data_IF_653005422717
#
_entry.id   IF_653005422717
#
_cell.length_a   1.000
_cell.length_b   1.000
_cell.length_c   1.000
_cell.angle_alpha   90.00
_cell.angle_beta   90.00
_cell.angle_gamma   90.00
#
_symmetry.space_group_name_H-M   'P 1'
#
loop_
_entity.id
_entity.type
_entity.pdbx_description
1 polymer ?
#
# COMPACT_ATOMS: atom_id res chain seq x y z
N UNK A 1 -34.21 -16.74 -6.93
CA UNK A 1 -34.37 -17.13 -5.69
C UNK A 1 -32.39 -15.87 -5.49
N UNK A 2 -33.17 -15.07 -4.85
CA UNK A 2 -32.32 -13.90 -4.04
C UNK A 2 -30.77 -13.96 -3.13
N UNK A 3 -29.61 -14.57 -4.17
CA UNK A 3 -28.77 -14.54 -4.02
C UNK A 3 -27.43 -13.29 -2.58
N UNK A 4 -27.58 -14.16 -1.91
CA UNK A 4 -26.84 -13.09 -0.88
C UNK A 4 -25.61 -13.20 -0.88
N UNK A 5 -25.13 -12.02 -1.26
CA UNK A 5 -23.50 -12.17 -1.13
C UNK A 5 -23.07 -11.31 -0.04
N UNK A 6 -21.57 -11.41 -0.01
CA UNK A 6 -20.72 -10.51 1.35
C UNK A 6 -19.22 -9.77 0.59
N UNK A 7 -19.47 -8.69 0.65
CA UNK A 7 -17.75 -8.24 0.04
C UNK A 7 -17.05 -8.16 1.18
N UNK A 8 -16.12 -8.26 1.18
CA UNK A 8 -14.83 -7.54 2.06
C UNK A 8 -14.27 -7.08 1.58
N UNK A 9 -13.88 -5.74 1.87
CA UNK A 9 -12.77 -4.87 1.00
C UNK A 9 -11.87 -4.43 2.09
N UNK A 10 -10.65 -4.44 1.97
CA UNK A 10 -9.40 -3.63 2.90
C UNK A 10 -8.84 -3.60 1.84
N UNK A 11 -7.47 -2.09 2.62
CA UNK A 11 -6.43 -1.90 2.03
C UNK A 11 -5.21 -3.02 1.65
N UNK A 12 -4.82 -2.92 0.90
CA UNK A 12 -2.98 -4.00 1.40
C UNK A 12 -2.37 -3.49 2.06
N UNK A 13 -2.42 -2.76 2.59
CA UNK A 13 -1.55 -2.28 3.86
C UNK A 13 -2.34 -3.27 5.11
N UNK A 14 -3.31 -4.14 5.04
CA UNK A 14 -3.28 -4.52 6.14
C UNK A 14 -2.27 -6.17 5.91
N UNK A 15 -1.67 -6.29 4.72
CA UNK A 15 -1.39 -7.49 4.49
C UNK A 15 0.04 -6.84 4.17
N UNK A 16 0.50 -6.09 3.91
CA UNK A 16 2.07 -5.77 3.45
C UNK A 16 2.33 -4.98 4.89
N UNK A 17 1.75 -4.38 6.18
CA UNK A 17 2.14 -3.79 7.17
C UNK A 17 2.27 -2.43 6.90
N UNK A 18 3.46 -2.21 5.87
CA UNK A 18 3.85 -0.89 5.92
C UNK A 18 4.01 -1.19 4.08
N UNK A 19 4.93 -0.01 3.55
CA UNK A 19 4.84 0.30 2.31
C UNK A 19 6.73 0.17 1.58
N UNK A 20 7.05 -0.47 1.25
CA UNK A 20 8.86 -0.72 1.47
C UNK A 20 8.91 -1.83 2.04
N UNK A 21 8.21 -2.93 2.83
CA UNK A 21 8.25 -3.80 3.70
C UNK A 21 8.28 -5.09 2.87
N UNK A 22 9.46 -5.93 3.14
CA UNK A 22 9.81 -7.21 2.55
C UNK A 22 8.54 -7.79 2.31
N UNK A 23 7.53 -8.04 3.18
CA UNK A 23 6.26 -8.55 2.95
C UNK A 23 5.16 -8.11 1.45
N UNK A 24 5.77 -6.98 1.90
CA UNK A 24 4.92 -6.41 0.35
C UNK A 24 5.80 -6.12 -0.71
N UNK A 25 6.76 -6.50 -0.63
CA UNK A 25 7.36 -6.60 -1.85
C UNK A 25 7.36 -8.10 -2.41
N UNK A 26 7.40 -9.12 -1.35
CA UNK A 26 7.54 -10.13 -1.43
C UNK A 26 6.56 -11.43 -2.01
N UNK A 27 5.88 -11.02 -0.97
CA UNK A 27 4.07 -11.69 -1.10
C UNK A 27 3.00 -10.53 -1.16
N UNK A 28 2.72 -9.80 -1.46
CA UNK A 28 1.52 -8.74 -1.85
C UNK A 28 1.43 -8.26 -3.26
N UNK A 29 2.97 -7.41 -3.75
CA UNK A 29 2.91 -7.09 -5.27
C UNK A 29 2.72 -8.05 -5.75
N UNK A 30 3.52 -9.18 -5.91
CA UNK A 30 3.44 -10.41 -6.75
C UNK A 30 2.23 -10.74 -7.34
N UNK A 31 1.36 -11.05 -6.54
CA UNK A 31 -0.59 -11.19 -6.57
C UNK A 31 -1.74 -10.18 -6.70
N UNK A 32 -1.33 -8.64 -6.19
CA UNK A 32 -1.72 -7.91 -6.48
C UNK A 32 -1.39 -6.86 -8.02
N UNK A 33 -2.56 -7.10 -8.69
CA UNK A 33 -2.57 -6.41 -10.49
C UNK A 33 -1.92 -7.19 -10.99
N UNK A 34 -1.37 -8.85 -10.62
CA UNK A 34 -1.85 -9.73 -11.73
C UNK A 34 -2.89 -10.04 -12.20
N UNK A 35 -3.18 -9.76 -13.36
CA UNK A 35 -3.99 -10.55 -14.23
C UNK A 35 -4.40 -11.45 -15.03
N UNK A 36 -3.18 -12.33 -14.54
CA UNK A 36 -3.33 -13.70 -14.68
C UNK A 36 -4.13 -14.79 -13.40
N UNK A 37 -4.02 -13.48 -12.30
CA UNK A 37 -4.93 -14.09 -10.93
C UNK A 37 -5.66 -13.01 -10.81
N UNK A 38 -6.36 -12.46 -11.54
CA UNK A 38 -7.27 -11.34 -11.32
C UNK A 38 -8.78 -12.03 -10.49
N UNK A 39 -9.11 -13.04 -10.45
CA UNK A 39 -10.05 -13.72 -9.83
C UNK A 39 -9.72 -15.23 -9.04
N UNK A 40 -10.00 -15.34 -7.93
CA UNK A 40 -9.75 -16.75 -7.64
C UNK A 40 -11.10 -16.95 -6.96
N UNK A 41 -11.91 -17.68 -7.36
CA UNK A 41 -12.92 -18.76 -7.20
C UNK A 41 -12.56 -19.55 -6.01
N UNK A 42 -12.70 -19.77 -4.70
CA UNK A 42 -13.38 -20.22 -4.00
C UNK A 42 -14.17 -21.15 -3.90
N UNK A 43 -14.03 -22.66 -3.70
CA UNK A 43 -15.49 -24.06 -3.81
C UNK A 43 -14.73 -24.89 -2.42
N UNK A 44 -15.53 -25.29 -1.91
CA UNK A 44 -15.59 -26.59 -0.83
C UNK A 44 -15.15 -27.87 -1.17
N UNK A 45 -14.47 -27.81 -2.38
CA UNK A 45 -13.26 -28.88 -3.22
C UNK A 45 -12.25 -29.60 -1.97
N UNK A 46 -11.59 -28.45 -1.71
CA UNK A 46 -9.72 -28.52 -1.09
C UNK A 46 -10.07 -28.36 0.01
N UNK A 47 -9.38 -28.79 1.56
CA UNK A 47 -9.38 -28.24 2.84
C UNK A 47 -9.17 -26.95 2.90
N UNK A 48 -7.80 -26.63 1.77
CA UNK A 48 -7.56 -25.05 2.13
C UNK A 48 -8.73 -24.26 1.80
N UNK A 49 -9.24 -24.69 0.91
CA UNK A 49 -10.47 -23.36 0.48
C UNK A 49 -11.74 -23.23 0.91
N UNK A 50 -11.84 -24.63 1.47
CA UNK A 50 -12.74 -24.79 3.23
C UNK A 50 -12.31 -24.00 4.06
N UNK A 51 -11.58 -24.00 4.49
CA UNK A 51 -10.91 -23.42 5.93
C UNK A 51 -11.07 -21.60 5.52
N UNK A 52 -10.46 -21.15 4.38
CA UNK A 52 -10.99 -19.75 3.97
C UNK A 52 -12.36 -19.38 3.75
N UNK A 53 -13.06 -20.20 2.88
CA UNK A 53 -14.58 -19.98 3.38
C UNK A 53 -15.08 -19.99 4.70
N UNK A 54 -15.02 -21.13 5.69
CA UNK A 54 -14.94 -21.15 6.76
C UNK A 54 -14.49 -19.65 7.87
N UNK A 55 -13.10 -19.30 7.12
CA UNK A 55 -12.88 -18.14 7.94
C UNK A 55 -13.33 -16.84 7.42
N UNK A 56 -13.70 -16.75 6.44
CA UNK A 56 -14.88 -15.75 6.09
C UNK A 56 -15.84 -15.52 6.93
N UNK A 57 -16.52 -16.88 6.75
CA UNK A 57 -17.70 -16.86 7.67
C UNK A 57 -17.58 -16.30 9.01
N UNK A 58 -16.54 -16.61 9.92
CA UNK A 58 -16.37 -16.14 11.44
C UNK A 58 -15.74 -14.55 11.46
N UNK A 59 -15.47 -13.83 9.96
CA UNK A 59 -15.35 -12.86 10.04
C UNK A 59 -16.75 -11.99 9.88
N UNK A 60 -17.66 -12.62 9.20
CA UNK A 60 -19.00 -11.97 8.93
C UNK A 60 -19.92 -12.05 10.66
N UNK A 61 -19.27 -12.75 11.26
CA UNK A 61 -19.84 -12.60 12.78
C UNK A 61 -19.35 -12.25 13.60
N UNK A 62 -18.21 -11.50 13.17
CA UNK A 62 -17.11 -10.35 13.84
C UNK A 62 -18.00 -8.94 13.58
N UNK A 63 -18.02 -8.72 12.23
CA UNK A 63 -18.78 -7.66 11.85
C UNK A 63 -20.15 -7.23 12.23
N UNK A 64 -21.22 -8.27 12.39
CA UNK A 64 -22.35 -8.62 13.18
C UNK A 64 -22.20 -7.76 14.30
N UNK A 65 -21.81 -8.85 15.38
CA UNK A 65 -21.15 -8.92 16.39
C UNK A 65 -20.83 -6.74 16.86
N UNK A 66 -19.85 -6.33 15.80
CA UNK A 66 -19.67 -5.17 15.96
C UNK A 66 -20.46 -4.01 15.83
N UNK A 67 -21.28 -4.06 14.79
CA UNK A 67 -22.79 -3.23 14.49
C UNK A 67 -23.96 -3.45 15.80
N UNK A 68 -23.61 -4.47 16.06
CA UNK A 68 -24.53 -4.51 17.50
C UNK A 68 -23.97 -3.96 18.74
N UNK A 69 -22.86 -3.50 18.94
CA UNK A 69 -22.15 -3.19 20.10
C UNK A 69 -22.07 -1.45 20.08
N UNK A 70 -22.01 -0.95 19.08
CA UNK A 70 -22.09 0.45 18.99
C UNK A 70 -20.84 1.20 20.03
N UNK A 71 -19.82 0.58 20.20
CA UNK A 71 -18.88 0.61 20.91
C UNK A 71 -17.42 1.62 19.73
N UNK A 72 -16.93 1.95 20.15
CA UNK A 72 -15.74 2.81 19.74
C UNK A 72 -14.63 1.41 19.22
N UNK A 73 -13.77 1.54 18.40
CA UNK A 73 -13.13 0.27 17.99
C UNK A 73 -12.59 -0.44 19.02
N UNK A 74 -12.90 -1.86 18.74
CA UNK A 74 -12.70 -2.71 19.67
C UNK A 74 -11.44 -3.71 19.05
N UNK A 75 -11.05 -4.76 20.18
CA UNK A 75 -10.91 -6.28 19.80
C UNK A 75 -11.18 -7.06 18.49
N UNK A 76 -12.47 -6.61 18.16
CA UNK A 76 -13.11 -7.45 17.25
C UNK A 76 -12.24 -6.80 15.29
N UNK A 77 -11.47 -5.76 15.53
CA UNK A 77 -11.08 -5.18 14.46
C UNK A 77 -10.04 -5.76 14.32
N UNK A 78 -9.09 -6.17 15.24
CA UNK A 78 -7.76 -6.83 15.42
C UNK A 78 -8.05 -8.04 15.15
N UNK A 79 -9.09 -8.61 15.50
CA UNK A 79 -9.07 -10.02 15.01
C UNK A 79 -9.83 -10.57 13.62
N UNK A 80 -10.42 -9.66 13.04
CA UNK A 80 -9.97 -8.86 11.82
C UNK A 80 -9.35 -8.69 10.70
N UNK A 81 -8.30 -8.59 10.99
CA UNK A 81 -6.82 -7.88 10.17
C UNK A 81 -6.28 -9.53 10.11
N UNK A 82 -6.36 -10.10 11.83
CA UNK A 82 -5.35 -11.41 11.58
C UNK A 82 -6.03 -12.16 10.52
N UNK A 83 -7.26 -12.61 10.66
CA UNK A 83 -8.55 -13.17 9.65
C UNK A 83 -8.19 -12.97 8.60
N UNK A 84 -7.53 -12.24 8.08
CA UNK A 84 -7.34 -11.29 6.53
C UNK A 84 -5.86 -11.86 6.45
N UNK A 85 -4.96 -11.59 7.22
CA UNK A 85 -3.38 -12.28 7.09
C UNK A 85 -3.23 -13.64 6.72
N UNK A 86 -4.57 -14.72 7.68
CA UNK A 86 -4.69 -15.53 7.61
C UNK A 86 -5.13 -16.21 6.62
N UNK A 87 -5.89 -15.80 5.94
CA UNK A 87 -6.66 -15.99 4.77
C UNK A 87 -5.56 -15.34 3.58
N UNK A 88 -4.80 -14.40 3.37
CA UNK A 88 -3.83 -14.29 2.49
C UNK A 88 -2.49 -15.10 2.14
N UNK A 89 -1.73 -15.72 3.82
CA UNK A 89 -0.65 -16.41 3.30
C UNK A 89 -1.16 -17.77 3.31
N UNK A 90 -2.98 -18.01 3.41
CA UNK A 90 -2.90 -19.84 2.80
C UNK A 90 -3.63 -19.42 1.01
N UNK A 91 -3.35 -18.24 0.82
CA UNK A 91 -3.68 -18.39 -0.65
C UNK A 91 -2.74 -17.98 -1.37
N UNK A 92 -1.67 -17.44 -0.87
CA UNK A 92 -0.11 -17.41 -1.58
C UNK A 92 0.20 -18.42 -1.30
N UNK A 93 0.38 -19.60 -0.71
CA UNK A 93 0.89 -20.98 -0.51
C UNK A 93 0.18 -21.96 -1.42
N UNK A 94 -0.87 -21.70 -1.77
CA UNK A 94 -1.78 -22.44 -2.67
C UNK A 94 -1.73 -21.94 -3.90
N UNK A 95 -1.68 -20.99 -4.70
CA UNK A 95 -1.48 -20.24 -5.38
C UNK A 95 -0.38 -20.76 -5.85
N UNK A 96 0.55 -20.78 -5.45
CA UNK A 96 1.87 -21.41 -5.70
C UNK A 96 1.96 -22.42 -6.78
N UNK A 97 1.43 -23.25 -5.56
CA UNK A 97 1.04 -24.77 -5.95
C UNK A 97 0.07 -25.68 -7.12
N UNK A 98 -0.74 -24.05 -7.57
CA UNK A 98 -1.62 -24.82 -8.54
C UNK A 98 -1.21 -24.36 -9.68
N UNK A 99 0.15 -24.24 -10.09
CA UNK A 99 0.99 -24.41 -11.35
C UNK A 99 0.47 -22.95 -12.34
N UNK A 100 -0.17 -22.00 -11.86
CA UNK A 100 -0.22 -20.85 -12.40
C UNK A 100 1.06 -19.66 -12.25
N UNK A 101 1.29 -20.15 -13.63
CA UNK A 101 2.78 -19.74 -13.46
C UNK A 101 2.77 -18.28 -13.64
N UNK A 102 3.10 -16.93 -12.85
CA UNK A 102 3.22 -16.10 -13.09
C UNK A 102 4.03 -15.95 -14.11
N UNK A 103 3.47 -14.67 -14.88
CA UNK A 103 4.50 -14.48 -15.97
C UNK A 103 5.65 -14.10 -15.98
N UNK A 104 6.52 -14.12 -17.07
CA UNK A 104 7.76 -13.66 -16.70
C UNK A 104 7.61 -12.62 -16.91
N UNK A 105 6.64 -11.91 -17.74
CA UNK A 105 6.73 -10.00 -18.09
C UNK A 105 6.02 -9.69 -16.85
N UNK A 106 5.11 -9.87 -16.05
CA UNK A 106 4.74 -9.83 -15.22
C UNK A 106 5.61 -9.03 -14.05
N UNK A 107 6.93 -10.48 -13.30
CA UNK A 107 7.39 -10.62 -13.08
C UNK A 107 8.70 -9.40 -12.93
N UNK A 108 9.04 -9.38 -14.20
CA UNK A 108 10.17 -8.43 -15.26
C UNK A 108 9.25 -6.52 -14.61
N UNK A 109 8.27 -6.52 -14.94
CA UNK A 109 7.45 -5.31 -14.50
C UNK A 109 7.07 -5.07 -13.44
N UNK A 110 7.51 -5.92 -12.46
CA UNK A 110 7.57 -5.42 -10.70
C UNK A 110 8.55 -5.23 -10.78
N UNK A 111 9.38 -5.80 -10.91
CA UNK A 111 11.30 -5.42 -10.61
C UNK A 111 11.44 -4.39 -10.71
N UNK A 112 11.02 -3.90 -12.17
CA UNK A 112 11.12 -2.42 -12.49
C UNK A 112 10.46 -1.56 -11.68
N UNK A 113 9.32 -1.65 -11.40
CA UNK A 113 8.47 -0.67 -10.33
C UNK A 113 9.05 -0.64 -8.92
N UNK A 114 9.72 -2.05 -8.51
CA UNK A 114 10.41 -2.34 -6.99
C UNK A 114 11.43 -1.16 -7.54
N UNK A 115 12.65 -1.19 -8.27
CA UNK A 115 13.80 -0.58 -8.66
C UNK A 115 13.36 1.28 -8.63
N UNK A 116 12.52 1.27 -9.11
CA UNK A 116 12.26 2.74 -8.85
C UNK A 116 11.23 3.32 -7.85
N UNK A 117 10.56 2.44 -7.23
CA UNK A 117 10.10 2.67 -5.68
C UNK A 117 12.17 2.71 -4.92
N UNK A 118 12.67 1.84 -4.83
CA UNK A 118 13.57 1.76 -3.90
C UNK A 118 14.47 2.59 -4.13
N UNK A 119 14.56 3.59 -5.58
CA UNK A 119 15.22 5.00 -5.67
C UNK A 119 14.77 5.84 -5.31
N UNK A 120 13.31 6.06 -5.52
CA UNK A 120 12.43 6.99 -4.60
C UNK A 120 12.67 7.37 -3.51
N UNK A 121 12.66 6.51 -2.30
CA UNK A 121 12.70 5.26 -1.30
C UNK A 121 14.29 6.03 -0.65
N UNK A 122 15.19 6.15 -1.35
CA UNK A 122 16.62 6.24 -1.01
C UNK A 122 17.04 7.44 -0.98
N UNK A 123 16.46 7.95 -2.39
CA UNK A 123 17.05 9.73 -3.08
C UNK A 123 15.71 10.41 -2.75
N UNK A 124 15.00 10.28 -2.10
CA UNK A 124 13.94 11.44 -1.87
C UNK A 124 14.16 13.11 -1.55
N UNK A 125 15.46 13.01 -0.72
CA UNK A 125 15.81 13.99 -0.13
C UNK A 125 16.83 15.07 -1.36
N UNK A 126 17.03 14.44 -2.29
CA UNK A 126 17.57 15.02 -3.60
C UNK A 126 16.87 15.63 -4.32
N UNK A 127 17.10 16.67 -5.12
CA UNK A 127 16.38 16.67 -6.51
C UNK A 127 16.45 15.90 -7.28
N UNK A 128 15.61 15.10 -8.21
CA UNK A 128 14.84 14.09 -8.53
C UNK A 128 14.02 14.48 -9.85
N UNK A 129 14.07 14.05 -10.94
CA UNK A 129 13.33 13.95 -12.36
C UNK A 129 12.76 12.59 -12.89
N UNK A 130 11.77 12.97 -13.73
CA UNK A 130 11.22 11.60 -13.96
C UNK A 130 12.08 10.68 -14.37
N UNK A 131 13.19 11.17 -15.52
CA UNK A 131 14.15 10.65 -16.65
C UNK A 131 14.58 9.87 -14.80
N UNK A 132 15.34 9.98 -14.03
CA UNK A 132 15.89 9.24 -12.89
C UNK A 132 15.82 7.86 -12.20
N UNK A 133 13.62 8.02 -12.38
CA UNK A 133 13.41 7.45 -11.68
C UNK A 133 12.85 6.68 -12.70
N UNK A 134 12.90 6.27 -14.18
CA UNK A 134 12.43 5.60 -15.17
C UNK A 134 13.63 5.09 -15.66
N UNK A 135 14.68 5.51 -15.70
CA UNK A 135 16.75 4.85 -15.21
C UNK A 135 16.52 4.01 -14.23
N UNK A 136 16.15 4.09 -13.13
CA UNK A 136 16.71 2.98 -11.75
C UNK A 136 15.25 1.54 -12.36
N UNK A 137 14.23 2.17 -12.89
CA UNK A 137 14.13 0.87 -13.49
C UNK A 137 14.03 0.28 -14.90
N UNK A 138 15.00 1.02 -15.87
CA UNK A 138 15.58 0.83 -16.69
C UNK A 138 14.65 0.65 -17.97
N UNK A 139 13.56 1.76 -18.12
CA UNK A 139 12.43 1.71 -18.69
C UNK A 139 12.56 2.93 -19.76
N UNK A 140 11.64 3.38 -20.40
CA UNK A 140 11.47 5.01 -21.03
C UNK A 140 10.46 5.76 -19.86
N UNK A 141 10.17 6.88 -20.02
CA UNK A 141 9.58 7.72 -18.61
C UNK A 141 8.47 7.32 -19.22
N UNK A 142 7.96 7.38 -20.89
CA UNK A 142 6.39 6.78 -20.68
C UNK A 142 6.20 5.23 -20.27
N UNK A 143 6.88 4.52 -19.82
CA UNK A 143 6.75 3.15 -19.39
C UNK A 143 6.46 3.45 -17.85
N UNK A 144 7.34 4.15 -17.06
CA UNK A 144 7.59 4.41 -16.03
C UNK A 144 6.06 4.95 -15.53
N UNK A 145 5.86 6.13 -16.48
CA UNK A 145 4.29 6.65 -15.65
C UNK A 145 3.54 5.73 -15.82
N UNK A 146 2.94 4.97 -16.98
CA UNK A 146 2.11 4.20 -17.43
C UNK A 146 2.22 2.91 -16.02
N UNK A 147 3.73 2.56 -15.49
CA UNK A 147 3.87 1.09 -14.73
C UNK A 147 3.09 1.80 -13.41
N UNK A 148 3.66 3.17 -13.45
CA UNK A 148 3.48 3.62 -11.81
C UNK A 148 1.00 3.47 -11.47
N UNK A 149 1.24 4.29 -12.68
CA UNK A 149 -0.50 4.24 -12.97
C UNK A 149 -1.47 2.78 -12.59
N UNK A 150 -0.53 2.07 -13.13
CA UNK A 150 -1.25 0.89 -13.15
C UNK A 150 -1.05 -0.29 -11.83
N UNK A 151 0.39 -0.05 -11.33
CA UNK A 151 0.64 -0.88 -10.13
C UNK A 151 0.69 0.07 -9.10
N UNK A 152 0.97 1.40 -8.76
CA UNK A 152 0.93 1.90 -7.72
C UNK A 152 -0.44 3.06 -7.62
N UNK A 153 -1.05 3.17 -8.55
CA UNK A 153 -2.37 3.69 -8.74
C UNK A 153 -1.77 5.21 -8.66
N UNK A 154 -0.81 6.12 -8.90
CA UNK A 154 -0.37 7.20 -8.81
C UNK A 154 0.64 7.52 -10.09
N UNK A 155 1.00 8.82 -10.37
CA UNK A 155 2.20 8.87 -11.16
C UNK A 155 3.56 9.09 -9.86
N UNK A 156 4.77 8.91 -10.62
CA UNK A 156 6.09 8.85 -9.70
C UNK A 156 6.15 10.17 -9.34
N UNK A 157 5.75 11.28 -9.70
CA UNK A 157 5.69 12.64 -9.04
C UNK A 157 4.57 12.78 -7.61
N UNK A 158 3.47 12.17 -8.19
CA UNK A 158 2.67 12.32 -6.86
C UNK A 158 3.27 11.25 -5.73
N UNK A 159 3.43 10.16 -6.39
CA UNK A 159 4.54 9.13 -5.03
C UNK A 159 5.37 9.75 -4.61
N UNK A 160 6.32 10.53 -5.37
CA UNK A 160 7.29 11.14 -4.29
C UNK A 160 7.30 12.32 -3.81
N UNK A 161 5.72 12.82 -3.61
CA UNK A 161 5.19 14.27 -2.81
C UNK A 161 4.86 13.67 -2.05
N UNK A 162 4.29 12.50 -2.21
CA UNK A 162 3.08 11.57 -0.88
C UNK A 162 4.90 11.12 0.30
N UNK A 163 5.45 10.43 0.14
CA UNK A 163 6.81 9.99 0.19
C UNK A 163 7.29 10.87 1.27
N UNK A 164 7.89 12.32 0.77
CA UNK A 164 8.13 13.69 0.86
C UNK A 164 7.56 13.89 2.12
N UNK A 165 6.06 13.85 2.20
CA UNK A 165 5.19 14.73 3.15
C UNK A 165 5.20 13.62 4.12
N UNK A 166 5.05 12.30 4.04
CA UNK A 166 5.30 11.46 5.24
C UNK A 166 6.38 11.57 6.14
N UNK A 167 7.55 11.68 5.42
CA UNK A 167 8.81 11.83 6.09
C UNK A 167 8.91 13.15 6.49
N UNK A 168 8.14 14.49 6.32
CA UNK A 168 8.24 15.45 6.65
C UNK A 168 7.53 15.48 8.03
N UNK A 169 5.99 14.54 8.20
CA UNK A 169 5.42 14.51 9.37
C UNK A 169 6.94 13.72 10.82
N UNK A 170 7.26 13.04 10.69
CA UNK A 170 8.41 12.42 11.47
C UNK A 170 9.05 13.78 11.67
N UNK A 171 9.70 14.71 10.61
CA UNK A 171 10.73 15.47 11.39
C UNK A 171 9.84 17.00 11.90
N UNK A 172 8.57 16.82 11.49
CA UNK A 172 7.96 18.25 12.22
C UNK A 172 7.82 17.82 13.94
N UNK A 173 7.55 16.93 14.18
CA UNK A 173 7.63 16.09 15.48
C UNK A 173 8.17 15.61 15.99
N UNK A 174 9.43 15.02 15.81
CA UNK A 174 10.71 14.62 16.31
C UNK A 174 12.17 15.22 16.67
N UNK A 175 11.56 16.50 15.71
CA UNK A 175 12.53 17.62 15.66
C UNK A 175 12.29 19.18 16.20
N UNK A 176 13.22 19.85 16.50
CA UNK A 176 13.12 21.47 16.40
C UNK A 176 13.16 21.84 15.31
N UNK A 177 13.10 21.41 13.98
CA UNK A 177 13.55 22.28 12.55
C UNK A 177 12.14 23.09 12.50
N UNK A 178 12.56 23.96 11.75
CA UNK A 178 11.71 25.00 11.06
C UNK A 178 10.79 24.51 10.28
N UNK A 179 9.55 25.05 9.52
CA UNK A 179 8.70 24.20 8.55
C UNK A 179 9.89 24.35 7.28
N UNK A 180 10.53 25.74 7.03
CA UNK A 180 11.22 26.01 6.02
C UNK A 180 12.61 24.34 6.40
N UNK A 181 13.32 24.37 6.78
CA UNK A 181 13.66 23.36 6.94
C UNK A 181 13.63 22.25 7.11
N UNK A 182 12.55 21.59 7.56
CA UNK A 182 11.74 20.50 6.87
C UNK A 182 11.68 20.25 5.56
N UNK A 183 11.09 21.61 5.18
CA UNK A 183 10.83 21.28 3.50
C UNK A 183 12.08 21.16 2.45
N UNK A 184 13.40 21.40 3.12
CA UNK A 184 14.35 21.09 2.40
C UNK A 184 14.82 19.79 2.20
N UNK A 185 14.72 19.66 3.87
CA UNK A 185 15.30 18.58 4.58
C UNK A 185 14.46 17.17 3.92
N UNK A 186 13.26 17.42 3.67
CA UNK A 186 12.82 16.21 2.39
C UNK A 186 12.63 16.77 1.17
N UNK A 187 13.35 17.63 0.57
CA UNK A 187 13.61 17.38 -0.86
C UNK A 187 12.80 18.29 -1.71
N UNK A 188 11.84 19.08 -0.92
CA UNK A 188 10.77 19.91 -1.96
C UNK A 188 11.99 21.25 -1.68
N UNK A 189 11.90 22.01 -3.10
CA UNK A 189 12.58 22.76 -3.57
C UNK A 189 11.63 24.26 -3.86
N UNK A 190 10.51 24.25 -3.31
CA UNK A 190 9.31 25.57 -2.65
C UNK A 190 9.12 25.17 -1.50
N UNK A 191 9.04 26.02 -0.65
CA UNK A 191 7.98 26.15 0.66
C UNK A 191 6.95 26.00 0.64
N UNK A 192 6.23 27.01 0.01
CA UNK A 192 5.23 27.68 -0.72
C UNK A 192 4.53 25.83 -1.19
N UNK A 193 5.01 25.00 -2.88
CA UNK A 193 4.54 23.86 -2.61
C UNK A 193 4.99 22.54 -1.43
N UNK A 194 5.31 22.75 -0.90
CA UNK A 194 5.61 22.06 0.51
C UNK A 194 4.26 22.08 1.18
N UNK A 195 4.06 23.19 1.47
CA UNK A 195 2.99 23.40 2.60
C UNK A 195 1.58 23.24 1.89
N UNK A 196 1.51 23.36 0.54
CA UNK A 196 0.64 23.21 -0.43
C UNK A 196 -0.25 22.13 -0.37
N UNK A 197 1.25 20.95 -0.64
CA UNK A 197 1.01 19.48 -0.55
C UNK A 197 0.39 18.85 0.75
N UNK A 198 1.60 19.39 1.86
CA UNK A 198 1.32 18.72 3.01
C UNK A 198 -0.55 18.96 3.45
N UNK A 199 -1.15 20.31 3.37
CA UNK A 199 -2.01 20.69 3.75
C UNK A 199 -3.13 20.08 2.81
N UNK A 200 -3.28 19.16 1.69
CA UNK A 200 -4.02 18.75 0.69
C UNK A 200 -4.22 17.44 1.11
N UNK A 201 -2.76 16.49 1.61
CA UNK A 201 -2.76 15.56 2.37
C UNK A 201 -3.17 15.06 3.85
N UNK A 202 -2.81 16.01 4.31
CA UNK A 202 -3.63 15.82 5.83
C UNK A 202 -4.37 17.11 6.15
N UNK A 203 -4.98 17.77 5.84
CA UNK A 203 -6.12 18.83 6.37
C UNK A 203 -5.35 19.74 7.30
N UNK A 204 -4.17 19.63 7.70
CA UNK A 204 -3.63 20.88 8.00
C UNK A 204 -2.30 21.45 7.72
N UNK A 205 -1.86 22.75 7.80
CA UNK A 205 -0.87 23.07 7.88
C UNK A 205 0.39 22.49 8.36
N UNK A 206 2.04 22.84 7.90
CA UNK A 206 2.83 21.91 8.40
C UNK A 206 2.96 22.38 10.38
N UNK A 207 2.86 23.82 10.07
CA UNK A 207 3.05 24.83 11.34
C UNK A 207 1.78 24.41 12.65
N UNK A 208 0.84 24.35 11.64
CA UNK A 208 -0.32 23.50 12.85
C UNK A 208 -0.07 22.03 13.75
N UNK A 209 0.50 21.31 12.00
CA UNK A 209 0.53 19.93 12.76
C UNK A 209 1.99 19.78 13.84
N UNK A 210 2.89 20.69 13.51
CA UNK A 210 3.98 20.56 14.31
C UNK A 210 3.49 20.85 16.16
N UNK A 211 2.43 22.33 15.89
CA UNK A 211 1.82 22.72 17.25
C UNK A 211 1.03 20.95 17.82
N UNK A 212 -0.02 20.55 17.07
CA UNK A 212 -0.20 19.71 17.64
C UNK A 212 0.28 18.63 18.57
N UNK A 213 0.40 18.93 19.83
CA UNK A 213 0.59 17.90 20.74
C UNK A 213 -0.18 16.81 20.88
N UNK A 214 0.40 15.50 20.91
CA UNK A 214 -0.36 14.12 21.29
C UNK A 214 -0.55 14.15 22.63
#
# INVERSE_FOLDING_TARGET
>A
DGGRYLSFNFPDKVVSFFSGSTMEENFVLPYVGNYGIAVVEFKRTTSWQKEILDTLLKMELLFKRRREKRQAVGREEYQIAIKIVEIWYMMICNIEKSGKKISNSYIRKQERIQAMLSYIHNQYMHPMCLADIAQAGNVSVGECCRGFKEVVCKSPNEYLAEYRILRSKELLRGTELSVTEVSGAVGFNSVSHFIQCFKKMTGATPKAYKNMKC
#
